data_IF_007676622538
#
_entry.id   IF_007676622538
#
_cell.length_a   1.000
_cell.length_b   1.000
_cell.length_c   1.000
_cell.angle_alpha   90.00
_cell.angle_beta   90.00
_cell.angle_gamma   90.00
#
_symmetry.space_group_name_H-M   'P 1'
#
loop_
_entity.id
_entity.type
_entity.pdbx_description
1 polymer ?
#
# COMPACT_ATOMS: atom_id res chain seq x y z
N UNK A 1 18.69 15.59 21.50
CA UNK A 1 18.44 15.10 20.34
C UNK A 1 17.26 14.96 20.02
N UNK A 2 16.78 15.52 18.93
CA UNK A 2 15.25 15.18 18.47
C UNK A 2 14.76 14.51 17.55
N UNK A 3 14.19 13.19 17.84
CA UNK A 3 13.98 12.25 17.39
C UNK A 3 12.61 12.75 16.17
N UNK A 4 12.80 12.67 14.72
CA UNK A 4 11.94 12.88 13.30
C UNK A 4 11.58 11.32 13.44
N UNK A 5 10.05 11.07 14.11
CA UNK A 5 9.24 10.09 13.96
C UNK A 5 8.59 10.09 12.12
N UNK A 6 8.84 9.14 10.86
CA UNK A 6 8.52 8.88 9.89
C UNK A 6 7.80 8.09 9.87
N UNK A 7 6.36 8.42 10.39
CA UNK A 7 5.13 7.16 9.64
C UNK A 7 5.48 6.98 8.92
N UNK A 8 5.56 6.06 8.27
CA UNK A 8 5.12 5.04 7.20
C UNK A 8 3.92 4.88 6.73
N UNK A 9 3.52 6.12 5.85
CA UNK A 9 1.89 5.50 5.29
C UNK A 9 1.92 4.36 4.12
N UNK A 10 1.12 3.55 4.04
CA UNK A 10 1.16 2.21 3.69
C UNK A 10 0.90 2.16 2.00
N UNK A 11 1.97 3.53 1.39
CA UNK A 11 2.30 3.60 0.32
C UNK A 11 4.20 2.86 -0.34
N UNK A 12 4.24 2.32 -1.02
CA UNK A 12 6.10 2.54 -0.98
C UNK A 12 6.79 3.88 -1.60
N UNK A 13 6.45 5.07 -0.47
CA UNK A 13 6.75 6.16 -0.66
C UNK A 13 8.12 5.83 0.11
N UNK A 14 9.13 6.92 -0.83
CA UNK A 14 10.39 6.42 -0.02
C UNK A 14 10.74 7.84 0.46
N UNK A 15 11.03 7.62 1.53
CA UNK A 15 11.37 8.48 2.36
C UNK A 15 12.51 9.91 1.76
N UNK A 16 11.88 10.45 0.95
CA UNK A 16 12.87 11.67 0.99
C UNK A 16 12.92 12.37 1.91
N UNK A 17 14.36 13.16 2.18
CA UNK A 17 14.99 13.59 3.02
C UNK A 17 13.97 15.18 3.11
N UNK A 18 13.10 15.09 4.47
CA UNK A 18 12.32 16.39 3.91
C UNK A 18 13.48 17.56 4.12
N UNK A 19 13.55 18.52 2.72
CA UNK A 19 13.80 19.27 3.32
C UNK A 19 13.51 20.54 4.80
N UNK A 20 14.77 20.92 5.46
CA UNK A 20 14.27 21.50 6.83
C UNK A 20 13.65 22.60 6.68
N UNK A 21 11.92 22.50 6.71
CA UNK A 21 10.69 23.26 7.66
C UNK A 21 11.72 23.97 9.12
N UNK A 22 11.28 25.07 8.92
CA UNK A 22 11.28 25.93 9.90
C UNK A 22 10.66 24.76 11.43
N UNK A 23 11.04 24.92 12.25
CA UNK A 23 10.67 23.82 13.79
C UNK A 23 9.01 24.41 14.00
N UNK A 24 7.89 23.36 13.36
CA UNK A 24 6.79 24.03 13.67
C UNK A 24 6.59 24.43 14.92
N UNK A 25 6.08 26.32 15.26
CA UNK A 25 5.67 26.77 16.54
C UNK A 25 4.72 26.02 17.18
N UNK A 26 4.65 24.75 17.44
CA UNK A 26 3.40 23.78 18.33
C UNK A 26 3.91 22.42 17.97
N UNK A 27 3.00 21.81 18.91
CA UNK A 27 2.85 20.37 19.30
C UNK A 27 2.44 19.69 18.11
N UNK A 28 2.01 20.25 16.94
CA UNK A 28 1.24 19.33 15.81
C UNK A 28 2.27 19.32 14.47
N UNK A 29 3.34 18.50 13.80
CA UNK A 29 3.56 18.74 12.94
C UNK A 29 2.84 18.44 11.47
N UNK A 30 2.10 18.65 10.23
CA UNK A 30 1.94 18.46 9.24
C UNK A 30 2.53 18.16 8.42
N UNK A 31 2.79 16.74 7.45
CA UNK A 31 3.68 16.28 6.36
C UNK A 31 2.63 16.12 5.35
N UNK A 32 2.86 16.01 4.21
CA UNK A 32 2.59 15.85 2.73
C UNK A 32 3.14 15.43 1.82
N UNK A 33 2.29 14.67 0.84
CA UNK A 33 3.24 14.02 -0.27
C UNK A 33 2.19 14.12 -1.22
N UNK A 34 2.68 14.52 -2.71
CA UNK A 34 2.06 14.28 -3.74
C UNK A 34 3.23 13.18 -4.87
N UNK A 35 2.59 12.62 -5.74
CA UNK A 35 3.02 11.62 -6.85
C UNK A 35 2.72 11.52 -8.01
N UNK A 36 2.94 11.02 -8.89
CA UNK A 36 2.88 10.32 -9.61
C UNK A 36 3.66 8.92 -10.26
N UNK A 37 2.89 7.64 -10.17
CA UNK A 37 3.18 6.21 -10.51
C UNK A 37 2.77 5.80 -12.12
N UNK A 38 3.47 5.35 -12.38
CA UNK A 38 3.42 4.61 -13.78
C UNK A 38 2.21 3.08 -13.38
N UNK A 39 1.82 2.54 -11.89
CA UNK A 39 0.99 1.65 -11.74
C UNK A 39 0.94 1.82 -10.49
N UNK A 40 -0.22 1.81 -10.20
CA UNK A 40 -0.22 1.36 -8.65
C UNK A 40 -0.41 0.25 -7.85
N UNK A 41 0.39 0.13 -7.34
CA UNK A 41 0.77 -1.82 -6.93
C UNK A 41 0.55 -1.61 -5.08
N UNK A 42 -0.53 -2.18 -4.76
CA UNK A 42 -1.11 -2.78 -3.70
C UNK A 42 -1.03 -4.30 -3.52
N UNK A 43 -0.10 -4.68 -2.32
CA UNK A 43 0.34 -6.11 -2.14
C UNK A 43 0.80 -6.55 -3.32
N UNK A 44 1.41 -6.00 -4.25
CA UNK A 44 2.16 -6.47 -6.25
C UNK A 44 0.89 -6.56 -7.33
N UNK A 45 -0.48 -6.18 -6.87
CA UNK A 45 -1.47 -6.33 -7.61
C UNK A 45 -1.59 -4.67 -8.25
N UNK A 46 -1.97 -4.69 -9.20
CA UNK A 46 -2.24 -3.69 -9.84
C UNK A 46 -3.54 -2.66 -9.68
N UNK A 47 -3.92 -1.84 -9.12
CA UNK A 47 -4.76 -1.01 -8.58
C UNK A 47 -5.39 0.34 -9.51
N UNK A 48 -4.67 0.65 -10.71
CA UNK A 48 -4.69 1.43 -11.58
C UNK A 48 -5.05 0.48 -13.14
N UNK A 49 -4.92 -0.62 -13.34
CA UNK A 49 -4.93 -1.38 -14.35
C UNK A 49 -3.38 -1.29 -14.95
N UNK A 50 -2.52 -1.21 -14.41
CA UNK A 50 -1.19 -0.87 -15.45
C UNK A 50 -1.15 0.28 -16.03
N UNK A 51 -1.93 1.14 -15.89
CA UNK A 51 -1.84 2.57 -15.87
C UNK A 51 -1.13 3.20 -14.33
N UNK A 52 -1.55 4.86 -15.05
CA UNK A 52 -0.70 6.00 -14.20
C UNK A 52 -1.93 5.96 -13.48
N UNK A 53 -0.98 6.34 -11.88
CA UNK A 53 -1.82 6.69 -11.09
C UNK A 53 -1.00 8.17 -10.26
N UNK A 54 -2.37 9.36 -10.08
CA UNK A 54 -1.92 10.06 -9.02
C UNK A 54 -2.22 9.86 -7.83
N UNK A 55 -0.49 10.06 -6.79
CA UNK A 55 -0.91 9.95 -5.14
C UNK A 55 -1.01 10.80 -4.47
N UNK A 56 -1.78 10.72 -3.29
CA UNK A 56 -1.20 11.92 -2.58
C UNK A 56 -1.69 11.90 -0.74
N UNK A 57 -1.06 12.43 -0.18
CA UNK A 57 -1.90 12.20 1.19
C UNK A 57 -1.14 13.52 2.43
N UNK A 58 -1.46 13.53 3.54
CA UNK A 58 -1.17 14.20 4.21
C UNK A 58 -1.36 13.51 6.02
N UNK A 59 -0.41 13.86 6.55
CA UNK A 59 -0.39 13.17 7.76
C UNK A 59 -0.26 14.56 9.39
N UNK A 60 -0.76 14.52 9.88
CA UNK A 60 -1.09 15.47 11.48
C UNK A 60 -0.24 14.40 12.54
N UNK A 61 0.75 14.85 13.24
CA UNK A 61 1.45 14.27 14.47
C UNK A 61 1.38 15.30 14.83
N UNK A 62 1.02 14.78 16.47
CA UNK A 62 1.52 15.13 17.67
C UNK A 62 2.76 14.57 18.18
N UNK A 63 3.57 15.96 19.03
CA UNK A 63 4.26 14.89 19.81
C UNK A 63 4.77 13.94 20.92
N UNK A 64 3.25 13.88 21.20
CA UNK A 64 2.96 12.81 21.82
C UNK A 64 3.07 11.47 21.28
N UNK A 65 3.43 11.40 19.77
CA UNK A 65 3.30 10.11 18.82
C UNK A 65 2.01 9.74 18.37
N UNK A 66 1.03 10.44 19.23
CA UNK A 66 -0.56 10.60 18.31
C UNK A 66 -0.40 10.55 16.87
N UNK A 67 -1.10 10.16 15.99
CA UNK A 67 -1.30 10.70 14.25
C UNK A 67 -2.69 10.54 14.07
N UNK A 68 -3.04 11.30 12.99
CA UNK A 68 -3.99 11.00 12.34
C UNK A 68 -4.18 11.85 10.22
N UNK A 69 -4.15 11.26 9.38
CA UNK A 69 -3.67 11.26 8.38
C UNK A 69 -4.82 10.37 7.24
N UNK A 70 -4.91 11.33 5.61
CA UNK A 70 -5.56 10.76 4.82
C UNK A 70 -4.52 10.14 3.97
N UNK A 71 -4.81 9.48 2.76
CA UNK A 71 -4.49 8.96 1.74
C UNK A 71 -4.96 9.02 0.38
N UNK A 72 -4.77 9.07 -1.05
CA UNK A 72 -5.97 8.82 -2.12
C UNK A 72 -5.00 8.69 -3.22
N UNK A 73 -5.75 7.68 -4.27
CA UNK A 73 -5.44 7.56 -5.36
C UNK A 73 -6.42 7.11 -6.46
N UNK A 74 -6.11 8.08 -7.77
CA UNK A 74 -7.58 7.15 -8.65
C UNK A 74 -6.95 5.77 -8.88
N UNK A 75 -8.17 4.63 -9.01
CA UNK A 75 -8.08 4.00 -9.28
C UNK A 75 -9.03 3.25 -11.08
N UNK A 76 -8.40 2.43 -11.46
CA UNK A 76 -8.55 1.56 -12.35
C UNK A 76 -8.70 0.33 -12.58
N UNK A 77 -10.03 -1.03 -13.15
CA UNK A 77 -10.05 -1.93 -13.23
C UNK A 77 -9.99 -3.14 -11.88
N UNK A 78 -9.75 -3.30 -11.34
CA UNK A 78 -9.70 -4.56 -10.08
C UNK A 78 -9.61 -3.71 -8.87
N UNK A 79 -8.47 -2.88 -8.79
CA UNK A 79 -8.55 -1.80 -7.82
C UNK A 79 -10.09 -0.96 -7.60
N UNK A 80 -10.84 -0.86 -8.93
CA UNK A 80 -12.03 0.14 -8.15
C UNK A 80 -12.88 -0.41 -7.29
N UNK A 81 -13.01 -1.82 -6.61
CA UNK A 81 -13.54 -2.22 -5.74
C UNK A 81 -15.03 -2.35 -5.80
N UNK A 82 -15.22 -2.41 -6.61
CA UNK A 82 -17.03 -2.25 -6.64
C UNK A 82 -17.44 -0.91 -7.61
N UNK A 83 -16.24 -0.27 -8.30
CA UNK A 83 -16.45 0.95 -9.48
C UNK A 83 -16.15 2.22 -9.37
N UNK A 84 -15.69 2.24 -7.70
CA UNK A 84 -14.93 3.04 -7.52
C UNK A 84 -14.20 3.77 -8.43
N UNK A 85 -13.78 5.22 -8.34
CA UNK A 85 -12.70 6.10 -9.38
C UNK A 85 -11.77 6.41 -8.45
N UNK A 86 -11.94 6.15 -6.95
CA UNK A 86 -10.55 6.67 -6.59
C UNK A 86 -10.98 5.69 -5.20
N UNK A 87 -9.49 5.49 -4.32
CA UNK A 87 -9.20 5.11 -3.12
C UNK A 87 -8.67 6.68 -2.23
N UNK A 88 -9.58 6.47 -1.14
CA UNK A 88 -9.68 7.40 0.12
C UNK A 88 -9.88 6.93 1.45
N UNK A 89 -7.94 6.33 1.83
CA UNK A 89 -7.38 6.08 3.00
C UNK A 89 -8.21 7.35 3.92
N UNK A 90 -8.28 6.70 5.41
CA UNK A 90 -8.14 7.47 6.73
C UNK A 90 -7.30 7.16 7.33
N UNK A 91 -6.32 7.36 8.43
CA UNK A 91 -5.67 6.52 8.89
C UNK A 91 -5.52 6.77 10.35
N UNK A 92 -5.44 6.78 11.48
CA UNK A 92 -4.78 7.00 12.45
C UNK A 92 -3.89 5.98 13.90
N UNK A 93 -3.35 6.56 14.45
CA UNK A 93 -1.94 5.79 15.23
C UNK A 93 -1.85 6.47 16.28
N UNK A 94 -0.69 5.73 16.91
CA UNK A 94 0.19 5.77 17.89
C UNK A 94 1.84 5.23 17.76
N UNK A 95 2.97 6.27 17.32
CA UNK A 95 3.73 6.03 17.27
C UNK A 95 4.69 5.93 18.80
N UNK A 96 5.31 4.33 18.99
CA UNK A 96 5.77 4.79 20.35
C UNK A 96 7.29 4.17 20.22
N UNK A 97 8.17 5.29 20.78
CA UNK A 97 9.90 4.88 20.59
C UNK A 97 9.34 3.98 21.56
N UNK A 98 10.71 3.23 21.33
CA UNK A 98 11.12 2.08 22.52
C UNK A 98 12.54 2.20 22.90
N UNK A 99 12.51 3.26 24.22
CA UNK A 99 13.59 3.37 25.07
C UNK A 99 14.89 4.00 24.16
N UNK A 100 15.68 4.09 24.39
CA UNK A 100 17.19 4.16 23.37
C UNK A 100 17.77 3.37 22.58
N UNK A 101 17.00 1.94 22.03
CA UNK A 101 17.06 1.38 21.07
C UNK A 101 17.26 1.66 20.04
N UNK A 102 16.13 3.10 19.54
CA UNK A 102 16.41 3.73 18.12
C UNK A 102 14.80 2.53 17.35
N UNK A 103 14.37 1.66 17.94
CA UNK A 103 12.85 1.21 17.58
C UNK A 103 12.07 1.88 17.93
N UNK A 104 10.74 1.45 17.36
CA UNK A 104 9.41 2.20 16.97
C UNK A 104 8.26 1.33 17.26
N UNK A 105 7.90 1.38 18.16
CA UNK A 105 6.19 0.19 18.11
C UNK A 105 5.31 1.44 17.40
N UNK A 106 4.69 0.80 16.46
CA UNK A 106 3.03 1.92 15.79
C UNK A 106 2.09 0.91 15.80
N UNK A 107 1.17 1.52 16.54
CA UNK A 107 -0.39 0.61 16.41
C UNK A 107 -1.13 1.78 15.80
N UNK A 108 -2.02 1.32 14.40
CA UNK A 108 -3.21 1.85 13.91
C UNK A 108 -3.87 1.73 13.35
N UNK A 109 -4.42 2.18 12.92
CA UNK A 109 -5.48 1.58 12.03
C UNK A 109 -5.56 2.26 10.27
N UNK A 110 -6.18 1.99 9.70
CA UNK A 110 -6.73 2.23 8.14
C UNK A 110 -8.18 1.97 7.97
N UNK A 111 -8.91 3.03 7.84
CA UNK A 111 -10.28 2.51 6.65
C UNK A 111 -10.12 3.09 5.41
N UNK A 112 -10.05 2.07 4.73
CA UNK A 112 -10.29 2.16 3.37
C UNK A 112 -11.78 2.60 2.99
N UNK A 113 -11.39 3.31 1.83
CA UNK A 113 -12.82 4.07 1.12
C UNK A 113 -13.13 4.17 -0.28
N UNK A 114 -14.19 3.54 -0.43
CA UNK A 114 -14.30 3.75 -2.21
C UNK A 114 -15.31 4.47 -2.43
N UNK A 115 -15.27 5.89 -2.28
CA UNK A 115 -15.92 7.06 -2.42
C UNK A 115 -17.03 6.66 -4.07
N UNK A 116 -18.49 6.53 -4.21
CA UNK A 116 -19.45 6.02 -5.26
C UNK A 116 -19.26 4.45 -5.94
N UNK A 117 -18.28 3.38 -5.20
CA UNK A 117 -18.68 2.15 -5.31
C UNK A 117 -19.55 1.55 -5.36
N UNK A 118 -19.78 0.47 -5.07
CA UNK A 118 -20.87 -0.09 -4.65
C UNK A 118 -21.28 -0.34 -3.35
N UNK A 119 -22.43 -0.59 -2.91
CA UNK A 119 -22.38 -1.02 -1.22
C UNK A 119 -21.84 -1.28 -0.24
N UNK A 120 -20.79 -1.29 0.48
CA UNK A 120 -20.26 -1.95 1.58
C UNK A 120 -19.18 -2.59 0.74
N UNK A 121 -18.22 -1.31 0.47
CA UNK A 121 -17.07 -1.97 -0.08
C UNK A 121 -15.65 -1.10 0.87
N UNK A 122 -16.03 -0.37 1.73
CA UNK A 122 -15.04 0.52 2.44
C UNK A 122 -15.02 -0.41 3.58
N UNK A 123 -13.39 -1.09 4.06
CA UNK A 123 -12.89 -1.48 5.43
C UNK A 123 -12.38 -1.06 6.30
N UNK A 124 -11.96 -1.60 7.81
CA UNK A 124 -10.94 -1.32 8.70
C UNK A 124 -9.80 -2.34 8.44
N UNK A 125 -8.38 -1.56 8.94
CA UNK A 125 -7.73 -2.37 8.98
C UNK A 125 -6.68 -2.10 9.93
N UNK A 126 -6.76 -2.71 11.29
CA UNK A 126 -5.77 -2.61 11.99
C UNK A 126 -4.46 -2.75 11.64
N UNK A 127 -3.66 -2.55 12.37
CA UNK A 127 -2.24 -2.57 12.18
C UNK A 127 -0.98 -2.90 13.43
N UNK A 128 0.08 -3.34 13.43
CA UNK A 128 1.19 -3.33 14.70
C UNK A 128 2.55 -3.14 13.87
N UNK A 129 3.11 -1.95 13.48
CA UNK A 129 4.68 -1.80 12.60
C UNK A 129 5.75 -2.25 13.97
N UNK A 130 6.95 -2.67 14.01
CA UNK A 130 7.81 -2.49 14.55
C UNK A 130 8.86 -2.18 12.75
N UNK A 131 9.69 -0.66 14.14
CA UNK A 131 10.73 -0.38 13.33
C UNK A 131 12.16 0.09 13.41
N UNK A 132 12.81 0.04 13.03
CA UNK A 132 14.33 0.33 13.71
C UNK A 132 15.30 0.92 12.64
N UNK A 133 16.46 2.23 12.84
CA UNK A 133 17.37 2.14 12.14
C UNK A 133 18.55 2.11 13.02
N UNK A 134 19.44 1.35 12.28
CA UNK A 134 21.00 0.99 12.20
C UNK A 134 21.87 1.57 11.11
N UNK A 135 22.65 2.65 11.44
CA UNK A 135 23.50 3.05 10.91
C UNK A 135 22.43 3.73 9.34
N UNK A 136 22.84 3.58 8.08
CA UNK A 136 22.42 3.89 7.23
C UNK A 136 20.88 3.27 6.50
N UNK A 137 21.01 1.93 7.26
CA UNK A 137 19.81 1.16 6.96
C UNK A 137 18.80 1.02 8.03
N UNK A 138 17.81 1.37 7.34
CA UNK A 138 16.38 1.31 8.24
C UNK A 138 15.40 -0.45 7.59
N UNK A 139 14.83 -0.94 8.58
CA UNK A 139 14.26 -2.23 8.70
C UNK A 139 13.07 -1.76 9.31
N UNK A 140 11.46 -2.63 9.14
CA UNK A 140 10.03 -2.59 9.33
C UNK A 140 9.58 -4.26 9.20
N UNK A 141 9.45 -3.90 10.18
CA UNK A 141 8.42 -5.45 10.25
C UNK A 141 6.75 -5.29 10.30
N UNK A 142 5.74 -5.10 10.03
CA UNK A 142 4.29 -5.30 10.30
C UNK A 142 3.59 -6.81 9.92
N UNK A 143 2.31 -6.09 10.71
CA UNK A 143 1.24 -7.19 10.63
C UNK A 143 -0.14 -6.21 10.36
N UNK A 144 -1.21 -6.64 9.56
CA UNK A 144 -2.55 -6.12 9.41
C UNK A 144 -3.24 -7.10 9.54
N UNK A 145 -4.30 -6.90 9.98
CA UNK A 145 -5.42 -7.67 10.19
C UNK A 145 -6.98 -7.09 9.90
N UNK A 146 -7.28 -7.29 8.54
CA UNK A 146 -8.65 -6.45 7.98
C UNK A 146 -9.88 -7.65 9.04
N UNK A 147 -10.47 -7.45 9.84
CA UNK A 147 -11.81 -8.54 10.71
C UNK A 147 -12.69 -8.54 9.70
N UNK A 148 -13.53 -9.79 9.80
CA UNK A 148 -14.49 -9.78 9.25
C UNK A 148 -15.41 -9.07 8.59
N UNK A 149 -15.39 -8.84 7.62
CA UNK A 149 -16.07 -7.61 7.42
C UNK A 149 -17.22 -7.55 5.74
N UNK A 150 -18.06 -6.95 5.51
CA UNK A 150 -19.08 -7.74 4.68
C UNK A 150 -18.24 -6.63 3.19
N UNK A 151 -17.19 -6.17 3.12
CA UNK A 151 -16.70 -5.57 1.87
C UNK A 151 -15.53 -6.91 1.37
N UNK A 152 -15.33 -7.65 2.67
CA UNK A 152 -14.39 -8.50 2.44
C UNK A 152 -15.05 -10.02 2.14
N UNK A 153 -16.54 -9.64 1.80
CA UNK A 153 -17.07 -11.41 1.67
C UNK A 153 -17.21 -11.69 0.76
N UNK A 154 -17.87 -13.17 0.52
CA UNK A 154 -18.04 -13.53 -0.63
C UNK A 154 -19.42 -13.67 -1.05
N UNK A 155 -20.13 -12.80 -1.71
CA UNK A 155 -21.25 -12.31 -2.54
C UNK A 155 -22.05 -13.68 -3.20
N UNK A 156 -21.22 -14.16 -3.75
CA UNK A 156 -21.75 -15.95 -4.78
C UNK A 156 -20.64 -16.57 -4.11
N UNK A 157 -21.26 -17.91 -3.62
CA UNK A 157 -20.62 -19.13 -3.60
C UNK A 157 -19.76 -19.85 -4.35
N UNK A 158 -20.46 -19.70 -6.20
CA UNK A 158 -19.89 -20.45 -7.20
C UNK A 158 -19.40 -19.37 -8.12
N UNK A 159 -18.73 -19.70 -9.06
CA UNK A 159 -18.03 -19.19 -10.13
C UNK A 159 -18.98 -18.46 -10.81
N UNK A 160 -20.48 -19.40 -11.27
CA UNK A 160 -21.45 -18.81 -12.17
C UNK A 160 -22.81 -17.58 -10.95
N UNK A 161 -22.17 -17.28 -9.72
CA UNK A 161 -23.20 -17.05 -8.89
C UNK A 161 -24.86 -17.35 -8.71
N UNK A 162 -24.39 -18.69 -8.75
CA UNK A 162 -25.99 -19.14 -8.97
C UNK A 162 -26.60 -19.70 -7.23
N UNK A 163 -25.64 -19.24 -6.08
CA UNK A 163 -26.22 -19.02 -4.98
C UNK A 163 -25.44 -17.41 -4.14
N UNK A 164 -26.19 -16.66 -4.18
CA UNK A 164 -25.72 -15.36 -3.94
C UNK A 164 -26.40 -15.59 -2.16
N UNK A 165 -24.96 -14.74 -1.78
CA UNK A 165 -25.01 -14.55 -0.10
C UNK A 165 -24.85 -13.04 0.13
N UNK A 166 -26.09 -12.29 0.15
CA UNK A 166 -25.80 -10.79 0.79
C UNK A 166 -25.17 -10.81 2.13
N UNK A 167 -24.06 -10.49 2.33
CA UNK A 167 -24.11 -9.69 4.29
C UNK A 167 -23.23 -11.59 4.36
N UNK A 168 -22.47 -12.24 3.32
CA UNK A 168 -21.10 -12.77 3.92
C UNK A 168 -20.26 -12.15 4.24
N UNK A 169 -19.15 -12.31 4.80
CA UNK A 169 -18.32 -11.83 6.01
C UNK A 169 -17.08 -12.57 6.04
N UNK A 170 -16.02 -12.27 5.24
CA UNK A 170 -14.09 -12.83 5.24
C UNK A 170 -13.75 -11.67 5.68
N UNK A 171 -12.23 -12.10 6.33
CA UNK A 171 -11.27 -11.04 6.86
C UNK A 171 -9.89 -11.57 5.91
N UNK A 172 -8.86 -10.53 6.18
CA UNK A 172 -7.67 -10.95 5.49
C UNK A 172 -6.32 -10.66 6.58
N UNK A 173 -5.40 -11.49 6.51
CA UNK A 173 -4.22 -10.66 7.32
C UNK A 173 -3.32 -10.75 6.32
N UNK A 174 -2.16 -9.96 6.69
CA UNK A 174 -1.40 -9.63 5.87
C UNK A 174 0.37 -9.02 6.97
N UNK A 175 1.13 -10.29 6.29
CA UNK A 175 2.69 -9.72 7.08
C UNK A 175 3.45 -9.21 6.08
N UNK A 176 4.22 -8.44 6.61
CA UNK A 176 5.46 -8.25 6.00
C UNK A 176 6.62 -7.52 6.27
N UNK A 177 7.75 -7.29 5.51
CA UNK A 177 8.76 -6.73 5.96
C UNK A 177 9.48 -5.56 4.72
N UNK A 178 10.43 -4.27 5.32
CA UNK A 178 10.56 -3.58 4.49
C UNK A 178 11.99 -3.34 4.91
N UNK A 179 12.60 -3.11 3.92
CA UNK A 179 14.23 -2.47 4.50
C UNK A 179 15.10 -1.55 3.29
N UNK A 180 15.05 -0.65 3.31
CA UNK A 180 16.18 0.10 3.07
C UNK A 180 17.35 1.14 3.16
N UNK A 181 18.47 1.37 2.65
CA UNK A 181 19.07 1.99 3.06
C UNK A 181 20.05 2.69 1.77
N UNK A 182 20.44 3.89 2.48
CA UNK A 182 21.51 5.00 1.77
C UNK A 182 22.92 4.42 1.14
N UNK A 183 22.80 4.98 -0.01
CA UNK A 183 24.18 4.49 -0.54
C UNK A 183 24.80 5.45 -0.15
N UNK A 184 26.29 5.77 0.63
CA UNK A 184 27.20 6.53 1.52
C UNK A 184 27.57 7.62 0.49
N UNK A 185 27.55 9.04 0.26
CA UNK A 185 28.02 9.70 -0.44
C UNK A 185 27.33 9.54 -1.82
N UNK A 186 25.78 9.58 -2.07
CA UNK A 186 25.61 9.24 -3.23
C UNK A 186 23.80 10.00 -2.99
N UNK A 187 22.88 10.45 -4.02
CA UNK A 187 21.46 10.90 -3.66
C UNK A 187 20.63 9.22 -3.28
N UNK A 188 21.44 8.17 -3.93
CA UNK A 188 20.55 7.17 -3.94
C UNK A 188 20.41 6.41 -2.67
N UNK A 189 18.91 6.01 -2.51
CA UNK A 189 19.04 4.59 -2.03
C UNK A 189 18.43 3.54 -2.63
N UNK A 190 19.05 2.14 -1.70
CA UNK A 190 17.91 1.08 -2.36
C UNK A 190 16.72 0.65 -1.61
N UNK A 191 15.67 -0.30 -1.97
CA UNK A 191 14.79 -0.60 -0.53
C UNK A 191 14.07 -1.95 -1.41
N UNK A 192 13.57 -2.63 -0.89
CA UNK A 192 13.13 -4.16 -0.82
C UNK A 192 11.79 -4.55 0.26
N UNK A 193 11.13 -5.05 -0.24
CA UNK A 193 9.92 -5.31 0.46
C UNK A 193 9.42 -7.17 0.11
N UNK A 194 8.81 -7.45 1.16
CA UNK A 194 8.57 -9.18 0.69
C UNK A 194 7.26 -9.12 1.70
N UNK A 195 6.08 -9.45 1.60
CA UNK A 195 4.88 -9.43 2.07
C UNK A 195 3.96 -10.89 2.00
N UNK A 196 3.32 -11.35 2.44
CA UNK A 196 2.15 -12.40 2.13
C UNK A 196 0.63 -12.19 2.72
N UNK A 197 -0.03 -12.33 1.96
CA UNK A 197 -1.30 -12.23 2.29
C UNK A 197 -1.96 -13.21 2.17
N UNK A 198 -3.52 -13.79 3.17
CA UNK A 198 -3.72 -15.20 3.93
C UNK A 198 -4.91 -14.25 3.99
N UNK A 199 -6.08 -14.29 2.87
CA UNK A 199 -7.30 -13.87 3.08
C UNK A 199 -8.43 -15.04 2.34
N UNK A 200 -9.59 -14.38 1.74
CA UNK A 200 -10.22 -15.37 0.79
C UNK A 200 -10.14 -14.54 -0.77
N UNK A 201 -10.45 -15.80 -1.20
CA UNK A 201 -10.17 -15.36 -2.52
C UNK A 201 -11.50 -14.36 -3.17
N UNK A 202 -10.93 -13.59 -3.90
CA UNK A 202 -12.46 -12.52 -4.68
C UNK A 202 -11.64 -12.33 -6.06
N UNK A 203 -11.92 -13.52 -6.70
CA UNK A 203 -11.60 -12.96 -8.29
C UNK A 203 -13.15 -13.30 -8.65
N UNK A 204 -13.62 -12.75 -10.06
CA UNK A 204 -14.73 -12.57 -10.42
C UNK A 204 -16.04 -12.50 -9.51
N UNK A 205 -16.89 -12.97 -9.92
CA UNK A 205 -17.98 -12.67 -9.52
C UNK A 205 -18.24 -13.19 -7.85
N UNK A 206 -17.30 -13.79 -7.15
CA UNK A 206 -17.19 -14.99 -6.15
C UNK A 206 -16.90 -13.81 -4.84
N UNK A 207 -16.90 -12.58 -5.41
CA UNK A 207 -16.71 -11.75 -4.15
C UNK A 207 -15.62 -10.65 -4.01
N UNK A 208 -15.58 -9.86 -3.14
CA UNK A 208 -14.81 -9.00 -2.87
C UNK A 208 -13.29 -9.38 -1.71
N UNK A 209 -12.29 -9.00 -2.36
CA UNK A 209 -11.02 -9.59 -1.39
C UNK A 209 -9.89 -8.27 -1.64
N UNK A 210 -8.80 -8.17 -0.59
CA UNK A 210 -8.12 -7.07 -0.39
C UNK A 210 -6.88 -8.22 -1.00
N UNK A 211 -7.05 -9.90 -1.24
CA UNK A 211 -5.77 -10.92 -1.60
C UNK A 211 -6.34 -11.17 -2.63
N UNK A 212 -6.58 -10.86 -4.27
CA UNK A 212 -7.63 -11.42 -4.85
C UNK A 212 -7.43 -13.02 -5.26
N UNK A 213 -6.70 -13.64 -4.63
CA UNK A 213 -6.56 -15.18 -4.65
C UNK A 213 -6.51 -16.08 -3.55
N UNK A 214 -6.67 -15.03 -2.34
CA UNK A 214 -6.65 -15.27 -1.13
C UNK A 214 -5.14 -15.20 -0.28
N UNK A 215 -4.50 -16.08 -1.22
CA UNK A 215 -2.87 -16.31 -0.56
C UNK A 215 -1.90 -16.71 -1.74
N UNK A 216 -0.92 -15.33 -0.99
CA UNK A 216 0.19 -15.45 -2.07
C UNK A 216 1.19 -14.44 -0.88
N UNK A 217 2.73 -14.70 -1.99
CA UNK A 217 3.64 -13.70 -1.83
C UNK A 217 3.36 -12.63 -2.70
N UNK A 218 3.92 -11.40 -2.10
CA UNK A 218 4.23 -10.37 -3.49
C UNK A 218 5.88 -9.47 -2.78
N UNK A 219 6.51 -8.97 -3.23
CA UNK A 219 7.70 -8.37 -3.39
C UNK A 219 7.92 -7.47 -4.09
N UNK A 220 8.98 -6.45 -3.74
CA UNK A 220 9.47 -5.55 -4.04
C UNK A 220 10.70 -5.12 -3.86
N UNK A 221 11.85 -4.94 -5.59
CA UNK A 221 13.35 -4.59 -5.12
C UNK A 221 13.29 -3.09 -6.35
N UNK A 222 13.85 -2.34 -5.70
CA UNK A 222 14.13 -0.83 -6.00
C UNK A 222 14.54 0.02 -5.72
N UNK A 223 14.86 1.23 -6.37
CA UNK A 223 15.73 2.20 -6.17
C UNK A 223 15.45 3.60 -6.12
N UNK A 224 15.89 4.78 -5.19
CA UNK A 224 15.06 5.83 -5.04
C UNK A 224 16.22 7.02 -5.09
N UNK A 225 15.97 7.72 -6.14
CA UNK A 225 17.16 9.18 -6.35
C UNK A 225 16.22 10.68 -5.53
N UNK A 226 17.17 10.96 -4.77
CA UNK A 226 16.57 12.12 -4.32
C UNK A 226 17.13 13.13 -5.07
N UNK A 227 16.29 14.04 -5.92
CA UNK A 227 16.75 15.06 -6.89
C UNK A 227 17.60 15.97 -5.98
N UNK A 228 19.02 16.50 -6.25
CA UNK A 228 19.72 17.78 -5.39
C UNK A 228 18.75 19.00 -5.16
N UNK A 229 18.37 19.32 -4.37
CA UNK A 229 18.41 20.86 -4.39
C UNK A 229 16.93 21.33 -4.47
N UNK A 230 15.91 19.91 -4.46
CA UNK A 230 14.59 19.91 -5.16
C UNK A 230 14.30 19.20 -3.88
N UNK A 231 12.38 19.01 -3.81
CA UNK A 231 11.81 17.99 -2.95
C UNK A 231 11.53 17.19 -3.13
N UNK A 232 12.10 16.95 -4.97
CA UNK A 232 11.61 15.35 -5.65
C UNK A 232 12.65 14.32 -5.33
N UNK A 233 11.98 12.78 -5.64
CA UNK A 233 12.25 11.27 -5.40
C UNK A 233 11.91 10.95 -6.82
N UNK A 234 12.75 10.39 -7.43
CA UNK A 234 12.35 9.58 -8.81
C UNK A 234 12.84 8.12 -8.54
N UNK A 235 12.18 6.92 -8.18
CA UNK A 235 11.98 6.06 -7.93
C UNK A 235 12.04 5.00 -9.18
N UNK A 236 12.41 4.10 -9.22
CA UNK A 236 12.00 2.47 -9.61
C UNK A 236 12.28 1.40 -9.39
N UNK A 237 11.51 0.58 -9.88
CA UNK A 237 10.61 -0.78 -8.52
C UNK A 237 10.73 -1.60 -9.33
N UNK A 238 11.05 -3.23 -9.24
CA UNK A 238 10.84 -4.12 -9.85
C UNK A 238 9.89 -5.02 -8.76
N UNK A 239 8.32 -4.96 -9.28
CA UNK A 239 7.20 -5.48 -8.32
C UNK A 239 6.96 -6.98 -9.09
N UNK A 240 6.37 -7.86 -8.40
CA UNK A 240 5.90 -9.41 -8.33
C UNK A 240 5.16 -9.74 -7.37
N UNK A 241 4.58 -11.33 -7.57
CA UNK A 241 3.84 -12.24 -7.14
C UNK A 241 4.37 -13.60 -7.24
N UNK A 242 3.60 -14.12 -6.69
CA UNK A 242 4.08 -15.28 -6.38
C UNK A 242 2.55 -16.36 -7.36
N UNK A 243 1.69 -15.45 -7.55
CA UNK A 243 0.51 -15.76 -8.14
C UNK A 243 0.35 -16.94 -9.25
N UNK A 244 -0.88 -17.75 -8.88
CA UNK A 244 -0.21 -18.97 -10.32
C UNK A 244 -0.73 -18.29 -11.32
N UNK A 245 -0.26 -18.88 -12.29
CA UNK A 245 -0.51 -18.12 -13.85
C UNK A 245 -2.08 -18.46 -14.19
N UNK A 246 -2.56 -19.52 -13.84
CA UNK A 246 -3.78 -19.94 -14.32
C UNK A 246 -4.60 -18.82 -13.40
N UNK A 247 -4.42 -18.65 -12.22
CA UNK A 247 -5.10 -17.54 -11.16
C UNK A 247 -4.89 -16.32 -11.97
N UNK A 248 -3.84 -15.99 -12.81
CA UNK A 248 -3.58 -14.74 -13.51
C UNK A 248 -4.61 -14.55 -14.68
N UNK A 249 -5.11 -15.08 -15.18
CA UNK A 249 -6.33 -15.25 -16.23
C UNK A 249 -7.79 -14.63 -15.77
N UNK A 250 -8.18 -14.54 -14.89
CA UNK A 250 -8.89 -13.60 -13.88
C UNK A 250 -8.70 -12.04 -13.58
N UNK A 251 -7.26 -11.82 -13.28
CA UNK A 251 -6.56 -10.75 -12.97
C UNK A 251 -5.56 -10.30 -14.02
N UNK A 252 -6.58 -9.67 -15.10
CA UNK A 252 -6.30 -9.01 -16.38
C UNK A 252 -7.20 -7.58 -16.20
N UNK A 253 -6.23 -6.50 -17.25
CA UNK A 253 -6.51 -5.20 -17.63
C UNK A 253 -7.78 -5.20 -17.83
N UNK A 254 -9.17 -4.44 -17.61
CA UNK A 254 -10.30 -4.45 -17.75
C UNK A 254 -11.33 -5.67 -17.63
N UNK A 255 -10.89 -6.53 -16.19
CA UNK A 255 -11.36 -7.46 -16.50
C UNK A 255 -11.80 -8.66 -17.97
N UNK A 256 -11.14 -8.61 -18.75
CA UNK A 256 -10.80 -9.43 -19.65
C UNK A 256 -10.68 -10.23 -19.72
N UNK A 257 -11.15 -11.26 -20.17
CA UNK A 257 -11.14 -12.67 -20.25
C UNK A 257 -9.72 -12.72 -21.09
N UNK A 258 -9.13 -14.25 -20.51
CA UNK A 258 -7.98 -15.25 -21.21
C UNK A 258 -8.50 -15.05 -23.12
N UNK A 259 -8.25 -14.20 -23.96
CA UNK A 259 -8.36 -14.90 -25.46
C UNK A 259 -6.91 -15.39 -25.65
N UNK A 260 -6.66 -16.86 -25.47
CA UNK A 260 -5.07 -17.45 -26.24
C UNK A 260 -4.41 -17.01 -25.32
N UNK A 261 -2.96 -17.36 -25.87
CA UNK A 261 -1.62 -17.11 -25.70
C UNK A 261 -1.39 -15.84 -24.79
N UNK A 262 -2.10 -14.65 -24.67
CA UNK A 262 -1.85 -13.41 -24.12
C UNK A 262 -1.56 -13.45 -22.20
N UNK A 263 -0.87 -14.11 -21.91
CA UNK A 263 -0.56 -13.98 -20.43
C UNK A 263 0.10 -13.10 -20.02
N UNK A 264 0.83 -12.26 -21.24
CA UNK A 264 1.68 -10.84 -20.80
C UNK A 264 1.17 -9.97 -20.06
N UNK A 265 -0.43 -9.97 -20.00
CA UNK A 265 -1.35 -8.46 -19.28
C UNK A 265 -1.81 -8.90 -17.84
N UNK A 266 -1.14 -9.21 -17.51
CA UNK A 266 -1.65 -9.80 -16.09
C UNK A 266 -1.19 -8.87 -15.03
N UNK A 267 -2.72 -8.21 -14.15
CA UNK A 267 -2.45 -7.37 -13.36
C UNK A 267 -1.66 -7.15 -12.14
N UNK A 268 -1.59 -8.98 -11.77
CA UNK A 268 -0.24 -9.49 -10.44
C UNK A 268 0.87 -9.67 -11.07
N UNK A 269 1.05 -9.34 -12.39
CA UNK A 269 2.61 -10.37 -12.62
C UNK A 269 3.50 -9.27 -12.73
N UNK A 270 5.17 -9.92 -12.86
CA UNK A 270 5.91 -8.54 -12.95
C UNK A 270 6.17 -7.60 -13.55
N UNK A 271 6.44 -6.37 -13.10
CA UNK A 271 6.78 -5.10 -13.48
C UNK A 271 7.68 -4.13 -13.38
N UNK A 272 7.83 -3.47 -14.20
CA UNK A 272 9.11 -2.47 -13.51
C UNK A 272 8.17 -0.65 -13.38
N UNK A 273 8.15 -0.47 -11.90
CA UNK A 273 7.28 0.91 -11.68
C UNK A 273 8.07 1.82 -11.56
N UNK A 274 8.00 2.91 -12.55
CA UNK A 274 8.67 3.74 -12.27
C UNK A 274 7.25 5.44 -11.52
N UNK A 275 7.99 6.06 -10.49
CA UNK A 275 7.44 7.06 -9.72
C UNK A 275 8.50 8.98 -9.89
N UNK A 276 7.77 9.72 -9.53
CA UNK A 276 8.36 10.61 -9.76
C UNK A 276 7.23 11.25 -8.00
N UNK A 277 7.64 11.40 -6.74
CA UNK A 277 7.02 12.31 -5.92
C UNK A 277 7.81 13.18 -5.35
N UNK A 278 6.95 14.26 -4.62
CA UNK A 278 7.53 15.75 -4.29
C UNK A 278 6.45 14.87 -2.40
N UNK A 279 7.94 15.26 -1.17
CA UNK A 279 7.35 15.30 0.04
C UNK A 279 7.26 16.95 0.46
N UNK A 280 6.65 17.39 1.70
CA UNK A 280 6.60 18.60 2.29
C UNK A 280 6.29 18.52 3.68
#
# INVERSE_FOLDING_TARGET
MKYQIACAALALMSSAPAFAQEEPAGPVTVTGSVGLVSDYRFRGVSQSDRGMAIQGGLTATHESGVYVGTWGSNLSGWGTFGGANMELDLFAGYAIPLGDSGATLDLGLTWYMYPSGADKTDFAEPYVKLSSQVGPVKGLLGVAYAPKQEALGKWCSDADCTIYKPGDKEDNFYIWGDVSGAIPNTPVSLKAHLGRSNGNSGLGPNGTSVAPTGKYLDWLVGADLAVPGTPLTLSIAYVDTDIARVEENYLRPNFQVADGDNFGKSIARSTVVFSISAAF
#
